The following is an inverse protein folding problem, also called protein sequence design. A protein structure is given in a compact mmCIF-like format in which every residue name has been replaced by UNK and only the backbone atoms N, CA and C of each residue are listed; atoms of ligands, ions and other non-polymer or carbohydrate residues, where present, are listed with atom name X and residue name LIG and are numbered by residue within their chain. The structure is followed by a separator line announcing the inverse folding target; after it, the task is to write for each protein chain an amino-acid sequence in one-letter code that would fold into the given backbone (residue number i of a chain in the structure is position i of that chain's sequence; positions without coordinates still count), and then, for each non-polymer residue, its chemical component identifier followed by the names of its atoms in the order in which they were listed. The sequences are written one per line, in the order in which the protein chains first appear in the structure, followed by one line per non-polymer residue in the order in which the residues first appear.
data_IF_975101263381
#
_entry.id   IF_975101263381
#
_cell.length_a   1.000
_cell.length_b   1.000
_cell.length_c   1.000
_cell.angle_alpha   90.00
_cell.angle_beta   90.00
_cell.angle_gamma   90.00
#
_symmetry.space_group_name_H-M   'P 1'
#
loop_
_entity.id
_entity.type
_entity.pdbx_description
1 polymer ?
#
# COMPACT_ATOMS: atom_id res chain seq x y z
N UNK A 1 4.53 0.32 14.82
CA UNK A 1 4.04 1.19 15.26
C UNK A 1 2.84 0.98 15.11
N UNK A 2 1.96 0.66 13.61
CA UNK A 2 0.33 0.72 13.48
C UNK A 2 0.34 -0.84 13.21
N UNK A 3 -0.74 -1.89 13.39
CA UNK A 3 -1.03 -3.34 12.81
C UNK A 3 -2.11 -2.83 11.63
N UNK A 4 -1.88 -3.01 10.39
CA UNK A 4 -2.51 -2.32 9.25
C UNK A 4 -2.77 -4.06 8.91
N UNK A 5 -4.69 -3.91 8.50
CA UNK A 5 -4.48 -5.32 7.28
C UNK A 5 -3.91 -5.05 6.16
N UNK A 6 -4.27 -3.86 5.69
CA UNK A 6 -3.82 -3.54 4.24
C UNK A 6 -2.63 -2.49 4.03
N UNK A 7 -1.74 -3.32 3.14
CA UNK A 7 -0.48 -2.00 2.82
C UNK A 7 -0.57 -1.47 1.12
N UNK A 8 -0.57 -0.30 0.46
CA UNK A 8 -0.72 -0.52 -0.81
C UNK A 8 0.59 0.46 -0.73
N UNK A 9 1.71 -0.05 -1.90
CA UNK A 9 2.69 0.39 -2.47
C UNK A 9 2.79 1.11 -3.37
N UNK A 10 2.62 2.74 -3.47
CA UNK A 10 2.48 2.97 -5.09
C UNK A 10 3.86 3.74 -5.41
N UNK A 11 3.98 4.65 -6.24
CA UNK A 11 4.92 4.96 -7.25
C UNK A 11 5.87 4.20 -8.47
N UNK A 12 6.59 4.72 -8.55
CA UNK A 12 7.12 4.15 -10.01
C UNK A 12 7.94 2.93 -9.39
N UNK A 13 8.43 2.75 -8.32
CA UNK A 13 9.07 1.35 -7.67
C UNK A 13 7.98 0.40 -7.71
N UNK A 14 6.59 0.61 -7.61
CA UNK A 14 5.72 -0.22 -7.60
C UNK A 14 5.49 -1.28 -8.74
N UNK A 15 5.82 -0.25 -9.70
CA UNK A 15 5.84 -1.17 -11.23
C UNK A 15 7.00 -2.71 -11.37
N UNK A 16 7.53 -2.69 -10.32
CA UNK A 16 9.07 -3.83 -10.26
C UNK A 16 8.21 -5.28 -9.80
N UNK A 17 7.03 -5.62 -10.02
CA UNK A 17 6.20 -6.26 -9.47
C UNK A 17 6.50 -7.19 -8.67
N UNK A 18 7.06 -8.85 -8.84
CA UNK A 18 7.02 -9.62 -7.60
C UNK A 18 8.78 -9.44 -7.71
N UNK A 19 9.53 -8.69 -8.26
CA UNK A 19 11.45 -8.57 -7.81
C UNK A 19 11.38 -7.67 -6.70
N UNK A 20 10.02 -6.57 -6.57
CA UNK A 20 10.00 -5.68 -5.28
C UNK A 20 9.14 -6.18 -4.40
N UNK A 21 8.19 -7.09 -4.66
CA UNK A 21 6.59 -7.89 -3.74
C UNK A 21 7.19 -8.82 -3.04
N UNK A 22 7.97 -9.77 -3.34
CA UNK A 22 8.67 -11.01 -2.77
C UNK A 22 9.54 -10.69 -2.08
N UNK A 23 10.45 -10.04 -1.94
CA UNK A 23 11.10 -9.61 -0.95
C UNK A 23 10.94 -9.08 0.10
N UNK A 24 9.75 -7.86 0.13
CA UNK A 24 9.59 -6.94 0.38
C UNK A 24 8.29 -7.84 1.69
N UNK A 25 7.74 -9.07 1.10
CA UNK A 25 6.90 -9.67 2.15
C UNK A 25 7.66 -10.66 2.57
N UNK A 26 8.71 -11.07 2.33
CA UNK A 26 9.73 -12.13 3.41
C UNK A 26 10.35 -11.24 4.29
N UNK A 27 10.53 -9.81 4.01
CA UNK A 27 10.88 -9.04 5.05
C UNK A 27 10.28 -8.66 6.28
N UNK A 28 8.77 -8.09 5.33
CA UNK A 28 7.58 -7.89 6.32
C UNK A 28 7.37 -9.08 7.12
N UNK A 29 7.31 -10.29 6.74
CA UNK A 29 7.38 -11.35 8.11
C UNK A 29 8.53 -11.63 8.86
N UNK A 30 9.76 -11.33 8.36
CA UNK A 30 10.37 -11.78 8.88
C UNK A 30 10.73 -10.97 10.25
N UNK A 31 10.59 -9.71 9.89
CA UNK A 31 10.89 -8.06 10.83
C UNK A 31 9.52 -7.87 11.61
N UNK A 32 8.76 -8.01 11.42
CA UNK A 32 7.31 -7.31 11.86
C UNK A 32 6.49 -8.78 12.77
N UNK A 33 6.04 -8.08 13.78
CA UNK A 33 5.46 -9.15 14.53
C UNK A 33 4.44 -10.10 14.57
N UNK A 34 4.87 -11.08 14.99
CA UNK A 34 4.31 -12.90 13.91
C UNK A 34 2.55 -12.10 14.09
N UNK A 35 1.40 -11.22 14.47
CA UNK A 35 0.52 -11.33 14.60
C UNK A 35 0.34 -10.49 13.15
N UNK A 36 1.16 -9.56 12.62
CA UNK A 36 1.25 -8.68 11.58
C UNK A 36 1.75 -9.16 10.50
N UNK A 37 2.96 -10.07 10.73
CA UNK A 37 3.39 -10.18 9.26
C UNK A 37 3.51 -11.58 8.80
N UNK A 38 2.34 -12.17 9.35
CA UNK A 38 1.22 -13.23 8.50
C UNK A 38 -0.09 -13.37 8.00
N UNK A 39 -0.49 -11.57 8.41
CA UNK A 39 -1.93 -10.80 8.07
C UNK A 39 -2.07 -10.23 7.53
N UNK A 40 -1.01 -9.06 7.45
CA UNK A 40 -1.26 -7.77 6.38
C UNK A 40 -0.74 -8.29 5.10
N UNK A 41 -1.88 -7.51 4.21
CA UNK A 41 -1.80 -7.90 2.79
C UNK A 41 -1.25 -6.66 2.37
N UNK A 42 0.54 -6.49 1.45
CA UNK A 42 0.93 -6.04 1.00
C UNK A 42 0.41 -5.87 -0.75
N UNK A 43 -0.08 -4.48 -1.39
CA UNK A 43 -0.62 -4.32 -2.83
C UNK A 43 0.23 -3.57 -3.28
N UNK A 44 0.06 -3.52 -4.52
CA UNK A 44 0.60 -2.30 -5.69
C UNK A 44 -0.94 -1.35 -5.69
N UNK A 45 -0.57 -0.42 -5.39
CA UNK A 45 -1.53 0.89 -6.19
C UNK A 45 -2.06 0.61 -7.71
N UNK A 46 -3.45 0.46 -7.85
CA UNK A 46 -4.18 0.26 -9.17
C UNK A 46 -4.12 1.80 -9.28
N UNK A 47 -4.48 2.70 -9.05
CA UNK A 47 -4.96 4.19 -9.27
C UNK A 47 -4.01 4.62 -9.97
N UNK A 48 -2.47 4.43 -9.59
CA UNK A 48 -1.24 4.46 -10.46
C UNK A 48 -1.02 6.51 -9.91
N UNK A 49 -0.81 7.02 -11.24
CA UNK A 49 -0.63 8.33 -11.83
C UNK A 49 -1.76 8.91 -11.28
N UNK A 50 -3.13 8.52 -11.47
CA UNK A 50 -4.36 9.16 -10.83
C UNK A 50 -4.81 9.13 -9.45
N UNK A 51 -4.23 8.31 -8.95
CA UNK A 51 -4.38 8.60 -7.13
C UNK A 51 -4.00 10.03 -6.34
N UNK A 52 -3.31 11.20 -7.27
CA UNK A 52 -3.22 12.36 -6.00
C UNK A 52 -4.70 12.77 -7.04
N UNK A 53 -5.19 12.69 -8.30
CA UNK A 53 -6.13 13.55 -8.94
C UNK A 53 -7.58 13.07 -8.22
N UNK A 54 -7.45 11.91 -7.90
CA UNK A 54 -8.45 10.85 -7.80
C UNK A 54 -8.68 11.53 -5.96
N UNK A 55 -7.52 11.48 -5.26
CA UNK A 55 -8.12 12.05 -3.91
C UNK A 55 -8.20 13.22 -3.58
N UNK A 56 -7.54 14.51 -4.39
CA UNK A 56 -8.08 16.01 -4.12
C UNK A 56 -9.76 15.65 -4.82
N UNK A 57 -10.08 15.23 -6.27
CA UNK A 57 -12.07 15.18 -6.07
C UNK A 57 -12.47 14.61 -5.12
N UNK A 58 -12.17 13.71 -4.54
CA UNK A 58 -12.82 12.96 -3.15
C UNK A 58 -13.23 14.05 -2.22
N UNK A 59 -11.74 14.60 -1.29
CA UNK A 59 -11.40 15.64 -0.40
C UNK A 59 -12.60 16.37 -0.69
N UNK A 60 -12.42 17.40 -2.62
CA UNK A 60 -13.34 18.78 -2.60
C UNK A 60 -15.14 17.95 -2.39
N UNK A 61 -15.24 16.70 -2.92
CA UNK A 61 -16.01 16.28 -2.49
C UNK A 61 -17.13 16.05 -1.20
N UNK A 62 -16.11 15.49 -0.68
CA UNK A 62 -16.68 15.27 1.00
C UNK A 62 -16.69 17.12 1.59
N UNK A 63 -15.71 17.76 1.14
CA UNK A 63 -15.48 19.43 2.03
C UNK A 63 -17.19 20.36 1.64
N UNK A 64 -17.88 19.58 0.18
CA UNK A 64 -19.07 20.45 -0.34
C UNK A 64 -20.22 19.72 0.56
N UNK A 65 -19.99 19.03 1.56
CA UNK A 65 -20.88 18.43 2.44
C UNK A 65 -21.34 19.50 3.67
#
# INVERSE_FOLDING_TARGET
ILNLPLVVIGGGVAKAGDVLFHPLREAVAKYAMPEIGGTAQIVPSELGERAPLLGGIALAAESGK
#
